data_IF_695040399672
#
_entry.id   IF_695040399672
#
_cell.length_a   1.000
_cell.length_b   1.000
_cell.length_c   1.000
_cell.angle_alpha   90.00
_cell.angle_beta   90.00
_cell.angle_gamma   90.00
#
_symmetry.space_group_name_H-M   'P 1'
#
loop_
_entity.id
_entity.type
_entity.pdbx_description
1 polymer ?
#
# COMPACT_ATOMS: atom_id res chain seq x y z
N UNK A 1 -15.07 33.33 20.68
CA UNK A 1 -15.60 32.57 18.88
C UNK A 1 -13.97 32.01 18.62
N UNK A 2 -13.12 31.90 19.16
CA UNK A 2 -12.13 31.08 18.80
C UNK A 2 -11.94 29.97 19.15
N UNK A 3 -12.20 29.70 20.54
CA UNK A 3 -12.27 28.60 21.21
C UNK A 3 -12.80 27.34 21.05
N UNK A 4 -13.36 27.24 20.00
CA UNK A 4 -14.88 26.56 19.62
C UNK A 4 -14.35 25.65 18.32
N UNK A 5 -13.10 25.84 17.74
CA UNK A 5 -12.73 25.34 16.32
C UNK A 5 -11.55 24.25 16.44
N UNK A 6 -10.67 24.63 17.73
CA UNK A 6 -9.40 23.70 18.38
C UNK A 6 -9.88 22.31 19.09
N UNK A 7 -11.05 22.43 19.53
CA UNK A 7 -11.57 21.38 20.56
C UNK A 7 -12.40 20.19 19.21
N UNK A 8 -12.54 20.82 18.15
CA UNK A 8 -13.21 19.29 17.27
C UNK A 8 -12.03 18.34 16.32
N UNK A 9 -11.09 19.15 15.94
CA UNK A 9 -9.55 18.47 15.47
C UNK A 9 -9.23 17.68 16.82
N UNK A 10 -9.28 18.29 17.59
CA UNK A 10 -8.48 16.79 18.88
C UNK A 10 -8.66 15.56 18.85
N UNK A 11 -10.31 15.45 18.40
CA UNK A 11 -11.65 14.63 18.97
C UNK A 11 -11.04 13.89 17.59
N UNK A 12 -11.19 14.14 16.50
CA UNK A 12 -11.11 13.15 15.44
C UNK A 12 -9.97 12.33 15.83
N UNK A 13 -8.95 12.85 16.23
CA UNK A 13 -7.71 12.00 15.97
C UNK A 13 -7.55 11.11 16.80
N UNK A 14 -7.80 11.55 18.02
CA UNK A 14 -8.03 11.13 19.82
C UNK A 14 -8.73 9.88 19.27
N UNK A 15 -10.51 9.92 18.72
CA UNK A 15 -10.89 8.66 18.37
C UNK A 15 -10.88 7.50 17.48
N UNK A 16 -9.59 7.77 16.91
CA UNK A 16 -9.73 6.95 15.25
C UNK A 16 -8.24 6.30 16.02
N UNK A 17 -7.02 6.79 16.98
CA UNK A 17 -6.41 6.65 18.04
C UNK A 17 -6.38 4.97 19.35
N UNK A 18 -7.97 5.72 19.06
CA UNK A 18 -8.91 4.40 20.39
C UNK A 18 -8.91 3.37 19.77
N UNK A 19 -9.81 3.38 18.46
CA UNK A 19 -10.98 2.47 18.01
C UNK A 19 -9.52 1.48 17.77
N UNK A 20 -8.09 1.72 17.41
CA UNK A 20 -7.11 0.82 16.58
C UNK A 20 -6.77 0.15 18.11
N UNK A 21 -6.56 0.09 19.34
CA UNK A 21 -6.31 -0.35 20.59
C UNK A 21 -7.05 -1.35 20.92
N UNK A 22 -8.92 -1.13 20.57
CA UNK A 22 -9.23 -2.12 20.64
C UNK A 22 -9.40 -3.48 20.07
N UNK A 23 -8.94 -3.27 18.75
CA UNK A 23 -8.52 -4.35 17.84
C UNK A 23 -7.41 -5.19 18.35
N UNK A 24 -6.20 -4.41 18.58
CA UNK A 24 -5.10 -4.97 18.96
C UNK A 24 -4.98 -5.65 20.29
N UNK A 25 -5.78 -5.23 21.34
CA UNK A 25 -5.86 -6.00 22.60
C UNK A 25 -6.84 -7.35 22.63
N UNK A 26 -7.52 -7.45 21.25
CA UNK A 26 -8.06 -8.95 21.47
C UNK A 26 -7.32 -10.27 20.95
N UNK A 27 -5.87 -9.75 20.34
CA UNK A 27 -5.27 -11.04 19.40
C UNK A 27 -4.27 -11.34 20.54
N UNK A 28 -4.26 -11.61 22.33
CA UNK A 28 -3.16 -12.21 22.85
C UNK A 28 -4.37 -13.77 23.19
N UNK A 29 -3.60 -14.23 23.72
CA UNK A 29 -2.77 -15.06 23.51
C UNK A 29 -2.26 -16.68 22.94
N UNK A 30 -0.85 -17.11 22.44
CA UNK A 30 -0.11 -18.07 22.60
C UNK A 30 1.02 -18.31 21.56
N UNK A 31 2.26 -18.14 22.92
CA UNK A 31 3.89 -18.45 22.44
C UNK A 31 3.94 -19.69 22.33
N UNK A 32 4.73 -20.43 20.79
CA UNK A 32 5.25 -21.66 20.84
C UNK A 32 6.50 -21.13 19.84
N UNK A 33 7.67 -21.18 20.09
CA UNK A 33 8.75 -20.68 19.21
C UNK A 33 9.50 -21.63 18.13
N UNK A 34 9.45 -20.90 16.97
CA UNK A 34 9.76 -21.97 15.71
C UNK A 34 11.26 -22.07 15.75
N UNK A 35 11.49 -23.42 14.88
CA UNK A 35 13.14 -24.03 14.53
C UNK A 35 12.84 -23.29 13.08
N UNK A 36 14.41 -23.63 12.58
CA UNK A 36 14.77 -22.86 11.28
C UNK A 36 15.03 -23.76 10.16
N UNK A 37 13.88 -23.14 8.97
CA UNK A 37 13.96 -24.18 8.22
C UNK A 37 15.20 -23.69 6.48
N UNK A 38 15.96 -24.60 6.09
CA UNK A 38 17.17 -24.54 5.04
C UNK A 38 16.51 -24.38 4.14
N UNK A 39 17.75 -23.68 3.18
CA UNK A 39 17.84 -23.13 1.87
C UNK A 39 18.14 -23.99 0.93
N UNK A 40 17.91 -24.60 -0.35
CA UNK A 40 18.27 -25.15 -1.40
C UNK A 40 17.49 -24.52 -2.39
N UNK A 41 18.42 -24.03 -3.45
CA UNK A 41 18.36 -23.67 -4.47
C UNK A 41 18.15 -24.34 -5.86
N UNK A 42 17.27 -24.51 -6.20
CA UNK A 42 17.48 -25.46 -7.52
C UNK A 42 17.25 -24.46 -8.87
N UNK A 43 17.98 -24.70 -9.78
CA UNK A 43 18.48 -23.93 -11.14
C UNK A 43 17.28 -24.51 -12.50
N UNK A 44 16.27 -23.26 -12.90
CA UNK A 44 15.44 -23.31 -13.97
C UNK A 44 16.18 -23.40 -14.95
N UNK A 45 16.07 -24.62 -15.68
CA UNK A 45 16.36 -24.91 -16.82
C UNK A 45 14.55 -24.87 -18.01
N UNK A 46 15.00 -23.55 -19.11
CA UNK A 46 13.66 -23.68 -19.80
C UNK A 46 13.32 -24.49 -20.87
N UNK A 47 12.11 -25.11 -20.85
CA UNK A 47 11.37 -26.27 -21.70
C UNK A 47 9.85 -25.29 -22.96
N UNK A 48 10.05 -26.07 -23.97
CA UNK A 48 9.34 -25.36 -25.12
C UNK A 48 7.65 -25.59 -24.55
N UNK A 49 6.73 -24.54 -25.56
CA UNK A 49 5.72 -24.45 -24.99
C UNK A 49 4.74 -25.36 -24.23
N UNK A 50 4.54 -25.35 -23.09
CA UNK A 50 3.47 -26.39 -22.25
C UNK A 50 2.01 -26.40 -22.47
N UNK A 51 1.27 -27.92 -22.52
CA UNK A 51 0.36 -27.91 -22.95
C UNK A 51 -0.59 -28.07 -21.42
N UNK A 52 -0.60 -27.22 -20.87
CA UNK A 52 -0.45 -26.62 -19.47
C UNK A 52 -2.07 -27.18 -19.00
N UNK A 53 -2.47 -28.46 -18.62
CA UNK A 53 -3.62 -28.24 -17.92
C UNK A 53 -3.67 -27.22 -16.57
N UNK A 54 -4.37 -25.99 -16.20
CA UNK A 54 -4.35 -25.56 -14.69
C UNK A 54 -5.35 -26.57 -14.05
N UNK A 55 -4.82 -26.56 -12.73
CA UNK A 55 -6.06 -27.35 -11.53
C UNK A 55 -7.30 -26.23 -11.04
N UNK A 56 -6.59 -24.50 -11.48
CA UNK A 56 -7.70 -24.19 -11.05
C UNK A 56 -7.80 -22.93 -12.81
N UNK A 57 -8.98 -21.89 -13.05
CA UNK A 57 -9.29 -21.16 -13.55
C UNK A 57 -10.18 -20.13 -13.26
N UNK A 58 -9.88 -18.94 -12.62
CA UNK A 58 -10.90 -17.74 -12.64
C UNK A 58 -10.97 -17.04 -13.68
N UNK A 59 -12.31 -16.09 -13.23
CA UNK A 59 -12.13 -14.75 -14.24
C UNK A 59 -11.31 -13.83 -14.96
N UNK A 60 -10.35 -13.86 -14.68
CA UNK A 60 -9.33 -12.92 -14.78
C UNK A 60 -8.42 -13.58 -15.87
N UNK A 61 -8.81 -14.97 -17.19
CA UNK A 61 -8.57 -15.45 -18.23
C UNK A 61 -9.27 -15.17 -19.21
N UNK A 62 -10.17 -14.31 -18.79
CA UNK A 62 -10.75 -13.09 -19.83
C UNK A 62 -9.96 -11.73 -20.46
N UNK A 63 -9.15 -11.20 -19.18
CA UNK A 63 -8.79 -10.30 -19.24
C UNK A 63 -7.32 -10.06 -19.88
N UNK A 64 -7.04 -8.54 -20.68
CA UNK A 64 -5.93 -8.39 -21.89
C UNK A 64 -4.91 -7.93 -20.74
N UNK A 65 -4.48 -7.79 -19.69
CA UNK A 65 -3.65 -7.13 -18.89
C UNK A 65 -2.66 -8.46 -18.64
N UNK A 66 -1.55 -8.27 -19.00
CA UNK A 66 -0.73 -9.57 -19.05
C UNK A 66 -0.45 -9.75 -17.30
N UNK A 67 -0.46 -8.64 -16.29
CA UNK A 67 -0.24 -8.68 -15.27
C UNK A 67 -1.84 -9.69 -14.52
N UNK A 68 -3.26 -9.24 -14.54
CA UNK A 68 -4.22 -10.35 -14.47
C UNK A 68 -4.36 -11.39 -15.03
N UNK A 69 -3.65 -11.14 -16.28
CA UNK A 69 -3.76 -13.06 -16.82
C UNK A 69 -2.82 -14.10 -15.82
N UNK A 70 -1.46 -13.20 -15.27
CA UNK A 70 -1.00 -13.90 -14.60
C UNK A 70 -1.28 -14.90 -13.42
N UNK A 71 -2.13 -14.21 -12.47
CA UNK A 71 -3.25 -14.30 -12.00
C UNK A 71 -4.30 -15.09 -12.07
N UNK A 72 -4.85 -15.62 -13.45
CA UNK A 72 -5.72 -16.55 -13.57
C UNK A 72 -6.07 -17.49 -13.37
N UNK A 73 -5.31 -18.44 -13.19
CA UNK A 73 -4.48 -19.73 -12.41
C UNK A 73 -4.41 -19.93 -11.10
N UNK A 74 -4.91 -18.74 -10.11
CA UNK A 74 -4.83 -18.88 -8.71
C UNK A 74 -6.02 -19.73 -8.20
N UNK A 75 -5.16 -20.64 -7.10
CA UNK A 75 -6.68 -20.99 -6.33
C UNK A 75 -7.33 -19.92 -5.94
N UNK A 76 -7.36 -18.88 -5.38
CA UNK A 76 -8.10 -17.82 -5.52
C UNK A 76 -9.33 -17.28 -6.17
N UNK A 77 -10.41 -17.05 -6.16
CA UNK A 77 -11.46 -17.07 -7.20
C UNK A 77 -11.45 -15.65 -7.80
N UNK A 78 -10.70 -15.23 -8.51
CA UNK A 78 -10.46 -13.39 -8.88
C UNK A 78 -11.90 -13.51 -9.91
N UNK A 79 -11.75 -12.20 -9.30
CA UNK A 79 -12.76 -11.44 -10.50
C UNK A 79 -11.89 -10.39 -10.97
N UNK A 80 -11.84 -9.67 -12.20
CA UNK A 80 -11.69 -8.50 -12.09
C UNK A 80 -12.84 -7.53 -11.57
N UNK A 81 -12.16 -5.89 -11.55
CA UNK A 81 -13.02 -4.82 -11.04
C UNK A 81 -14.19 -4.38 -12.21
N UNK A 82 -15.29 -5.07 -11.88
CA UNK A 82 -16.63 -4.65 -12.33
C UNK A 82 -17.85 -4.86 -11.75
N UNK A 83 -19.30 -4.59 -12.60
CA UNK A 83 -20.55 -4.64 -11.56
C UNK A 83 -20.34 -6.15 -11.96
N UNK A 84 -20.00 -7.37 -12.63
CA UNK A 84 -20.65 -8.67 -11.91
C UNK A 84 -19.79 -9.28 -10.70
N UNK A 85 -18.52 -8.72 -10.07
CA UNK A 85 -17.98 -8.87 -9.26
C UNK A 85 -18.84 -7.62 -8.16
N UNK A 86 -19.11 -6.78 -8.24
CA UNK A 86 -19.82 -5.97 -7.35
C UNK A 86 -21.61 -6.68 -7.01
N UNK A 87 -22.42 -6.88 -8.03
CA UNK A 87 -23.79 -7.86 -7.83
C UNK A 87 -23.26 -8.98 -7.56
N UNK A 88 -22.28 -10.04 -7.47
CA UNK A 88 -22.13 -10.71 -6.55
C UNK A 88 -21.98 -10.74 -5.05
N UNK A 89 -21.07 -9.82 -4.80
CA UNK A 89 -20.90 -9.50 -3.45
C UNK A 89 -21.86 -8.82 -2.68
N UNK A 90 -23.03 -8.13 -3.79
CA UNK A 90 -24.01 -7.55 -3.11
C UNK A 90 -25.43 -9.07 -3.20
N UNK A 91 -24.95 -9.82 -3.81
CA UNK A 91 -25.99 -11.47 -3.55
C UNK A 91 -25.45 -11.71 -2.50
N UNK A 92 -24.32 -11.96 -2.17
CA UNK A 92 -23.63 -13.01 -1.18
C UNK A 92 -23.67 -12.20 0.09
N UNK A 93 -23.95 -11.07 0.21
CA UNK A 93 -23.37 -9.61 1.08
C UNK A 93 -22.25 -10.21 2.36
N UNK A 94 -21.37 -10.63 0.75
CA UNK A 94 -19.53 -10.54 1.78
C UNK A 94 -19.30 -9.22 1.16
N UNK A 95 -17.93 -8.98 1.92
CA UNK A 95 -17.43 -7.92 2.10
C UNK A 95 -16.50 -8.69 0.65
N UNK A 96 -15.74 -7.17 0.18
CA UNK A 96 -14.74 -7.52 -0.91
C UNK A 96 -13.38 -7.51 -0.33
N UNK A 97 -12.56 -8.00 -0.66
CA UNK A 97 -10.97 -8.23 -0.97
C UNK A 97 -10.30 -7.55 -2.23
N UNK A 98 -10.31 -6.23 -2.16
CA UNK A 98 -9.25 -5.70 -3.67
C UNK A 98 -7.93 -5.70 -3.06
N UNK A 99 -7.55 -5.96 -3.99
CA UNK A 99 -5.67 -6.52 -4.64
C UNK A 99 -5.20 -5.81 -5.76
N UNK A 100 -5.04 -4.29 -5.64
CA UNK A 100 -4.10 -3.50 -6.73
C UNK A 100 -2.88 -3.78 -6.86
N UNK A 101 -2.54 -3.87 -7.78
CA UNK A 101 -0.80 -4.01 -7.98
C UNK A 101 -0.72 -4.20 -9.84
N UNK A 102 0.80 -4.28 -10.22
CA UNK A 102 1.00 -4.00 -11.55
C UNK A 102 2.40 -4.96 -11.72
N UNK A 103 2.45 -5.51 -12.95
CA UNK A 103 3.67 -6.40 -13.95
C UNK A 103 4.73 -6.03 -12.81
N UNK A 104 5.38 -5.02 -12.83
CA UNK A 104 6.60 -5.05 -11.96
C UNK A 104 6.87 -4.76 -10.46
N UNK A 105 5.90 -4.96 -10.02
CA UNK A 105 5.72 -4.62 -8.26
C UNK A 105 5.95 -6.07 -7.79
N UNK A 106 7.50 -6.14 -7.53
CA UNK A 106 7.97 -6.82 -6.42
C UNK A 106 7.36 -7.67 -5.57
N UNK A 107 6.78 -6.75 -4.36
CA UNK A 107 5.56 -7.21 -3.40
C UNK A 107 4.75 -8.29 -3.69
N UNK A 108 3.95 -7.70 -4.76
CA UNK A 108 2.91 -8.17 -5.13
C UNK A 108 3.08 -9.96 -6.00
N UNK A 109 4.39 -9.84 -6.44
CA UNK A 109 4.69 -11.20 -7.05
C UNK A 109 4.82 -12.03 -5.63
N UNK A 110 6.07 -11.36 -4.65
CA UNK A 110 5.71 -12.18 -3.35
C UNK A 110 4.30 -12.36 -2.43
N UNK A 111 3.98 -11.26 -2.44
CA UNK A 111 2.08 -11.77 -1.51
C UNK A 111 0.83 -12.89 -2.83
N UNK A 112 1.86 -12.90 -3.92
CA UNK A 112 0.86 -14.04 -5.12
C UNK A 112 1.39 -15.27 -4.62
N UNK A 113 2.99 -15.44 -4.57
CA UNK A 113 3.27 -16.64 -4.35
C UNK A 113 3.30 -17.37 -3.10
N UNK A 114 3.23 -16.79 -2.30
CA UNK A 114 3.22 -16.61 -0.59
C UNK A 114 2.06 -17.17 -0.23
N UNK A 115 0.78 -16.50 -0.65
CA UNK A 115 -0.53 -16.13 0.11
C UNK A 115 -1.37 -16.64 -1.37
N UNK A 116 -1.68 -16.13 -3.05
CA UNK A 116 -2.71 -16.17 -3.68
C UNK A 116 -2.25 -17.81 -4.98
N UNK A 117 -1.41 -18.18 -4.05
CA UNK A 117 -1.20 -19.27 -5.03
C UNK A 117 -0.99 -20.59 -3.71
N UNK A 118 -1.09 -20.36 -2.61
CA UNK A 118 -1.95 -21.24 -1.35
C UNK A 118 -3.23 -21.52 -1.50
N UNK A 119 -3.42 -22.82 -1.55
CA UNK A 119 -4.67 -23.25 -1.46
C UNK A 119 -5.22 -23.28 -0.18
N UNK A 120 -4.69 -23.74 0.90
CA UNK A 120 -5.37 -22.79 2.14
C UNK A 120 -6.07 -21.76 2.57
N UNK A 121 -5.16 -20.80 2.49
CA UNK A 121 -5.39 -19.27 1.94
C UNK A 121 -6.55 -18.72 1.39
N UNK A 122 -6.47 -19.42 -0.06
CA UNK A 122 -7.48 -19.17 -0.67
C UNK A 122 -8.66 -19.61 -0.54
N UNK A 123 -8.68 -20.75 -0.08
CA UNK A 123 -9.98 -21.45 0.53
C UNK A 123 -11.04 -20.50 1.57
N UNK A 124 -10.27 -19.76 2.11
CA UNK A 124 -10.17 -18.58 3.25
C UNK A 124 -10.95 -17.51 2.76
N UNK A 125 -10.21 -16.58 1.95
CA UNK A 125 -10.51 -15.97 0.90
C UNK A 125 -11.50 -16.15 0.20
N UNK A 126 -11.85 -17.44 -0.55
CA UNK A 126 -13.26 -16.92 -1.27
C UNK A 126 -13.82 -17.87 -0.56
N UNK A 127 -13.81 -17.92 0.72
CA UNK A 127 -15.28 -18.18 1.83
C UNK A 127 -15.86 -17.15 2.26
N UNK A 128 -14.64 -16.26 2.37
CA UNK A 128 -15.16 -14.90 3.34
C UNK A 128 -15.75 -13.59 2.40
N UNK A 129 -14.89 -13.49 1.46
CA UNK A 129 -14.80 -12.17 -0.04
C UNK A 129 -15.24 -12.80 -1.01
N UNK A 130 -15.36 -11.42 -1.61
CA UNK A 130 -15.34 -11.73 -3.29
C UNK A 130 -13.93 -10.98 -3.50
N UNK A 131 -13.09 -11.63 -4.25
CA UNK A 131 -11.75 -11.27 -4.65
C UNK A 131 -11.79 -10.64 -5.31
N UNK A 132 -11.34 -8.77 -5.74
CA UNK A 132 -11.16 -8.71 -6.95
C UNK A 132 -9.47 -7.99 -7.07
N UNK A 133 -9.24 -8.15 -8.33
CA UNK A 133 -7.92 -7.96 -8.86
C UNK A 133 -7.84 -7.00 -10.02
N UNK A 134 -7.08 -5.92 -9.33
CA UNK A 134 -6.72 -4.62 -10.43
C UNK A 134 -5.58 -4.25 -10.96
N UNK A 135 -5.49 -4.17 -12.14
CA UNK A 135 -4.30 -3.79 -12.36
C UNK A 135 -4.36 -1.88 -12.66
N UNK A 136 -3.48 -1.75 -12.12
CA UNK A 136 -3.10 -0.13 -11.80
C UNK A 136 -2.44 0.28 -12.90
N UNK A 137 -2.05 -0.31 -14.26
CA UNK A 137 -1.58 0.48 -15.08
C UNK A 137 -2.35 0.14 -16.40
N UNK A 138 -3.67 -0.57 -16.01
CA UNK A 138 -5.70 -0.42 -16.59
C UNK A 138 -6.27 0.66 -16.09
N UNK A 139 -5.86 0.52 -14.93
CA UNK A 139 -6.99 1.71 -13.82
C UNK A 139 -6.56 2.20 -12.67
N UNK A 140 -5.51 3.28 -13.34
CA UNK A 140 -4.99 4.51 -12.26
C UNK A 140 -6.17 5.11 -10.79
N UNK A 141 -7.12 5.16 -11.64
CA UNK A 141 -8.33 6.21 -11.46
C UNK A 141 -8.74 5.37 -9.64
N UNK A 142 -8.91 3.86 -9.91
CA UNK A 142 -9.44 2.98 -9.08
C UNK A 142 -8.20 3.15 -7.83
N UNK A 143 -6.95 2.98 -8.36
CA UNK A 143 -6.25 2.61 -7.42
C UNK A 143 -5.56 4.39 -6.87
N UNK A 144 -5.98 5.40 -6.91
CA UNK A 144 -5.68 6.52 -6.52
C UNK A 144 -6.84 6.78 -5.40
N UNK A 145 -8.15 6.50 -5.67
CA UNK A 145 -9.11 6.31 -4.96
C UNK A 145 -8.62 5.44 -3.75
N UNK A 146 -8.20 4.49 -3.62
CA UNK A 146 -7.97 3.62 -2.53
C UNK A 146 -6.74 3.72 -2.10
N UNK A 147 -5.58 4.22 -2.85
CA UNK A 147 -4.15 4.48 -2.07
C UNK A 147 -4.27 5.52 -1.15
N UNK A 148 -4.99 6.29 -1.03
CA UNK A 148 -5.94 7.55 -0.27
C UNK A 148 -6.50 6.95 0.81
N UNK A 149 -6.71 5.77 0.60
CA UNK A 149 -7.52 4.97 2.04
C UNK A 149 -6.17 4.37 2.80
N UNK A 150 -5.52 4.08 1.99
CA UNK A 150 -4.40 2.78 2.82
C UNK A 150 -3.39 4.04 3.22
N UNK A 151 -3.31 5.49 2.37
CA UNK A 151 -2.43 6.90 3.49
C UNK A 151 -3.12 6.48 4.25
N UNK A 152 -4.54 7.03 4.79
CA UNK A 152 -5.43 8.10 5.81
C UNK A 152 -5.04 6.66 6.91
N UNK A 153 -5.71 5.26 6.96
CA UNK A 153 -5.85 4.44 7.84
C UNK A 153 -4.15 4.20 8.02
N UNK A 154 -2.85 3.73 7.03
CA UNK A 154 -2.01 3.69 7.81
C UNK A 154 -1.00 4.49 8.18
N UNK A 155 -0.82 5.48 7.57
CA UNK A 155 0.05 6.35 7.81
C UNK A 155 1.01 6.60 6.46
N UNK A 156 1.31 5.77 5.73
CA UNK A 156 1.63 5.03 4.32
C UNK A 156 0.99 4.46 3.55
N UNK A 157 2.12 4.81 2.03
CA UNK A 157 1.33 3.90 0.90
C UNK A 157 2.14 3.12 0.00
N UNK A 158 1.58 2.08 -0.71
CA UNK A 158 2.60 1.24 -1.69
C UNK A 158 1.66 -0.05 -2.09
N UNK A 159 2.60 -0.62 -2.62
CA UNK A 159 2.19 -2.02 -3.40
C UNK A 159 2.44 -3.26 -2.80
N UNK A 160 1.81 -4.32 -2.92
CA UNK A 160 0.27 -4.68 -3.35
C UNK A 160 -0.44 -3.83 -2.34
N UNK A 161 -1.61 -3.26 -3.01
CA UNK A 161 -2.90 -2.58 -2.03
C UNK A 161 -3.47 -3.51 -2.04
N UNK A 162 -3.86 -3.83 -0.23
CA UNK A 162 -4.71 -5.01 0.10
C UNK A 162 -6.29 -4.14 1.08
N UNK A 163 -7.03 -4.17 0.19
CA UNK A 163 -8.27 -3.03 0.75
C UNK A 163 -9.30 -4.00 1.08
N UNK A 164 -9.95 -4.12 1.97
CA UNK A 164 -10.95 -4.49 2.62
C UNK A 164 -12.67 -3.55 2.26
N UNK A 165 -13.43 -3.61 1.21
CA UNK A 165 -14.57 -3.17 1.01
C UNK A 165 -16.21 -3.32 1.39
N UNK A 166 -17.30 -2.51 2.18
CA UNK A 166 -18.37 -3.22 2.34
C UNK A 166 -19.27 -3.27 0.87
N UNK A 167 -19.70 -4.36 0.61
CA UNK A 167 -20.32 -4.74 -0.44
C UNK A 167 -21.33 -3.20 -0.93
N UNK A 168 -21.85 -3.44 -2.21
CA UNK A 168 -22.82 -2.27 -2.46
C UNK A 168 -23.94 -2.60 -1.77
N UNK A 169 -24.36 -1.82 -1.16
CA UNK A 169 -25.95 -1.13 -1.36
C UNK A 169 -26.91 -2.73 -1.98
N UNK A 170 -27.78 -3.33 -0.70
CA UNK A 170 -28.64 -4.18 -0.73
C UNK A 170 -30.25 -3.34 -1.66
N UNK A 171 -30.04 -2.01 -1.35
CA UNK A 171 -31.50 -1.17 -1.54
C UNK A 171 -30.89 0.17 -2.45
N UNK A 172 -29.53 -0.29 -3.56
CA UNK A 172 -29.02 0.30 -3.98
C UNK A 172 -29.14 1.87 -3.90
N UNK A 173 -28.93 2.13 -2.60
CA UNK A 173 -28.92 3.99 -2.31
C UNK A 173 -27.56 4.48 -2.18
N UNK A 174 -26.81 3.64 -1.68
CA UNK A 174 -25.47 3.58 -1.47
C UNK A 174 -24.44 2.62 -2.49
N UNK A 175 -23.74 3.15 -2.83
CA UNK A 175 -22.92 2.52 -3.85
C UNK A 175 -22.05 1.47 -3.07
N UNK A 176 -21.73 1.83 -2.09
CA UNK A 176 -20.62 0.34 -1.00
C UNK A 176 -19.15 1.02 -1.59
N UNK A 177 -18.70 -0.03 -1.65
CA UNK A 177 -17.09 0.01 -1.96
C UNK A 177 -16.78 0.67 -1.51
N UNK A 178 -16.71 0.98 0.21
CA UNK A 178 -16.39 1.58 1.09
C UNK A 178 -15.38 1.21 2.29
N UNK A 179 -13.95 1.67 1.98
CA UNK A 179 -13.25 0.75 2.59
C UNK A 179 -13.09 0.81 4.47
N UNK A 180 -13.46 -0.28 4.91
CA UNK A 180 -13.28 -0.39 6.28
C UNK A 180 -11.90 -1.21 6.86
N UNK A 181 -11.01 -1.48 6.33
CA UNK A 181 -9.65 -2.23 6.57
C UNK A 181 -8.68 -2.06 5.00
N UNK A 182 -7.70 -1.48 5.90
CA UNK A 182 -6.52 -0.85 4.52
C UNK A 182 -5.14 -1.35 4.91
N UNK A 183 -4.45 -1.87 4.17
CA UNK A 183 -3.06 -2.22 4.42
C UNK A 183 -2.42 -2.20 2.94
N UNK A 184 -0.71 -2.95 3.20
CA UNK A 184 -0.16 -2.91 1.93
C UNK A 184 0.06 -4.52 1.51
N UNK A 185 1.34 -5.28 1.85
CA UNK A 185 1.79 -6.24 1.91
C UNK A 185 1.27 -6.90 3.56
N UNK A 186 0.68 -8.19 2.82
CA UNK A 186 0.46 -9.29 4.39
C UNK A 186 1.39 -10.46 4.05
N UNK A 187 1.74 -10.67 5.17
CA UNK A 187 2.84 -12.15 4.67
C UNK A 187 1.85 -12.91 5.20
N UNK A 188 2.23 -14.76 4.93
CA UNK A 188 1.06 -15.85 4.93
C UNK A 188 0.65 -16.28 6.33
N UNK A 189 2.04 -15.78 7.15
CA UNK A 189 1.86 -16.07 8.58
C UNK A 189 2.12 -14.77 9.68
N UNK A 190 1.91 -14.93 10.72
CA UNK A 190 2.07 -13.94 11.93
C UNK A 190 3.79 -13.49 12.13
N UNK A 191 4.46 -12.29 11.67
CA UNK A 191 5.74 -12.07 12.04
C UNK A 191 5.83 -10.83 12.76
N UNK A 192 6.94 -10.77 13.18
CA UNK A 192 6.90 -9.15 13.87
C UNK A 192 6.36 -8.53 14.51
N UNK A 193 5.07 -9.06 15.17
CA UNK A 193 3.94 -8.34 16.03
C UNK A 193 3.07 -7.72 15.18
N UNK A 194 3.05 -8.19 13.52
CA UNK A 194 2.04 -8.11 12.63
C UNK A 194 1.41 -9.57 12.56
N UNK A 195 -0.25 -9.31 11.86
CA UNK A 195 -0.76 -10.44 11.76
C UNK A 195 -0.64 -10.67 10.02
N UNK A 196 -0.53 -11.87 9.94
CA UNK A 196 -0.42 -13.11 8.59
C UNK A 196 -1.83 -12.39 7.95
N UNK A 197 -2.13 -12.82 6.69
CA UNK A 197 -3.61 -12.63 6.07
C UNK A 197 -4.17 -13.36 6.52
N UNK A 198 -4.13 -14.54 6.99
CA UNK A 198 -5.16 -15.71 7.34
C UNK A 198 -5.95 -15.34 8.61
N UNK A 199 -5.08 -14.74 9.53
CA UNK A 199 -5.26 -14.24 10.86
C UNK A 199 -6.41 -12.93 10.61
N UNK A 200 -5.95 -12.15 9.32
CA UNK A 200 -6.24 -11.15 9.11
C UNK A 200 -7.85 -11.15 8.55
N UNK A 201 -8.24 -12.13 7.48
CA UNK A 201 -9.09 -13.02 6.91
C UNK A 201 -10.29 -13.24 8.48
N UNK A 202 -9.87 -14.38 9.17
CA UNK A 202 -10.80 -14.81 9.84
C UNK A 202 -11.96 -13.35 11.12
N UNK A 203 -10.44 -12.10 11.50
CA UNK A 203 -11.28 -10.96 12.32
C UNK A 203 -11.81 -10.21 11.43
N UNK A 204 -11.34 -9.95 10.09
CA UNK A 204 -12.61 -9.13 9.80
C UNK A 204 -13.83 -9.84 8.90
N UNK A 205 -13.68 -11.23 8.55
CA UNK A 205 -14.85 -11.69 8.72
C UNK A 205 -15.59 -11.71 10.30
N UNK A 206 -15.07 -12.16 10.95
CA UNK A 206 -16.20 -12.14 12.28
C UNK A 206 -16.35 -10.77 12.65
N UNK A 207 -15.73 -9.55 12.43
CA UNK A 207 -16.25 -8.20 12.35
C UNK A 207 -17.52 -8.03 11.74
N UNK A 208 -17.20 -8.38 10.11
CA UNK A 208 -18.13 -8.35 9.24
C UNK A 208 -19.53 -8.81 9.89
N UNK A 209 -19.66 -10.23 10.73
CA UNK A 209 -20.71 -11.13 10.62
C UNK A 209 -20.99 -10.51 11.96
N UNK A 210 -20.69 -10.29 13.00
CA UNK A 210 -21.35 -9.78 14.13
C UNK A 210 -21.03 -8.77 14.55
N UNK A 211 -20.13 -7.93 14.13
CA UNK A 211 -19.97 -6.29 14.62
C UNK A 211 -20.72 -5.38 13.03
N UNK A 212 -21.53 -5.74 12.18
CA UNK A 212 -21.60 -5.49 10.58
C UNK A 212 -21.94 -3.96 11.02
N UNK A 213 -22.89 -3.14 11.51
CA UNK A 213 -23.08 -2.08 11.90
C UNK A 213 -22.20 -0.90 12.38
N UNK A 214 -21.09 -1.46 12.96
CA UNK A 214 -19.99 -0.97 13.05
C UNK A 214 -18.84 -0.56 12.20
N UNK A 215 -18.42 -1.52 11.23
CA UNK A 215 -17.62 -1.79 10.37
C UNK A 215 -18.39 -0.81 9.09
N UNK A 216 -19.97 -0.64 8.90
CA UNK A 216 -20.49 0.11 8.14
C UNK A 216 -20.08 1.98 8.44
N UNK A 217 -20.28 2.17 9.77
CA UNK A 217 -20.32 3.15 10.48
C UNK A 217 -18.86 3.52 10.12
N UNK A 218 -17.51 3.16 10.33
CA UNK A 218 -16.41 3.16 10.08
C UNK A 218 -16.12 3.28 9.06
N UNK A 219 -16.70 2.87 8.02
CA UNK A 219 -16.48 2.34 6.71
C UNK A 219 -17.16 4.30 6.04
N UNK A 220 -18.22 4.62 6.36
CA UNK A 220 -18.58 5.56 6.33
C UNK A 220 -17.45 7.03 6.31
N UNK A 221 -17.42 6.96 7.74
CA UNK A 221 -16.01 7.74 8.38
C UNK A 221 -15.23 7.93 7.39
N UNK A 222 -14.21 6.89 7.16
CA UNK A 222 -13.06 6.51 6.17
C UNK A 222 -13.41 7.67 4.60
N UNK A 223 -14.89 6.75 4.00
CA UNK A 223 -15.15 7.14 2.94
C UNK A 223 -15.22 9.00 3.06
N UNK A 224 -15.77 9.72 3.86
CA UNK A 224 -16.10 10.97 3.84
C UNK A 224 -14.45 11.67 3.91
N UNK A 225 -13.55 10.97 4.82
CA UNK A 225 -11.59 11.41 5.02
C UNK A 225 -11.31 11.59 3.61
N UNK A 226 -11.65 10.29 2.92
CA UNK A 226 -10.87 10.37 1.56
C UNK A 226 -11.74 11.14 0.42
N UNK A 227 -13.15 11.47 0.27
CA UNK A 227 -14.07 12.41 -0.34
C UNK A 227 -12.92 14.04 -0.05
N UNK A 228 -12.88 14.23 1.33
CA UNK A 228 -12.25 15.63 2.03
C UNK A 228 -11.18 15.60 1.18
N UNK A 229 -9.73 14.69 1.55
CA UNK A 229 -8.71 14.62 1.14
C UNK A 229 -8.30 14.76 0.07
N UNK A 230 -9.24 14.07 -1.12
CA UNK A 230 -9.21 14.38 -2.91
C UNK A 230 -9.99 15.61 -3.21
N UNK A 231 -10.43 16.12 -2.16
CA UNK A 231 -11.62 17.63 -2.62
C UNK A 231 -10.47 18.87 -2.50
N UNK A 232 -9.47 18.21 -1.62
CA UNK A 232 -8.34 19.35 -1.40
C UNK A 232 -7.01 19.50 -1.88
N UNK A 233 -7.58 18.53 -3.10
CA UNK A 233 -5.88 19.39 -4.04
C UNK A 233 -6.42 20.36 -5.32
N UNK A 234 -7.85 20.61 -4.93
CA UNK A 234 -8.45 21.79 -5.69
C UNK A 234 -8.10 23.41 -5.34
N UNK A 235 -7.98 23.48 -4.02
CA UNK A 235 -8.14 24.77 -3.47
C UNK A 235 -6.89 25.21 -3.47
N UNK A 236 -6.09 25.83 -4.33
CA UNK A 236 -4.68 26.41 -4.04
C UNK A 236 -5.06 27.85 -3.79
N UNK A 237 -4.93 27.39 -1.91
CA UNK A 237 -4.93 28.30 -1.29
C UNK A 237 -2.91 29.09 -0.90
N UNK A 238 -2.69 30.37 -0.63
CA UNK A 238 -1.35 30.23 -0.09
C UNK A 238 -1.35 29.22 0.90
N UNK A 239 0.09 28.95 0.75
CA UNK A 239 0.63 27.74 1.95
C UNK A 239 0.85 28.65 2.80
N UNK A 240 0.52 28.21 4.09
CA UNK A 240 1.27 28.71 5.34
C UNK A 240 2.28 28.67 5.51
N UNK A 241 3.34 29.98 5.22
CA UNK A 241 5.08 29.80 5.87
C UNK A 241 5.15 29.01 6.99
N UNK A 242 3.88 29.07 8.11
CA UNK A 242 4.59 27.89 9.18
C UNK A 242 4.68 26.42 8.58
N UNK A 243 3.65 26.18 7.82
CA UNK A 243 3.68 24.72 7.31
C UNK A 243 4.79 24.05 6.69
N UNK A 244 5.32 25.14 5.82
CA UNK A 244 6.53 25.35 5.24
C UNK A 244 8.01 25.22 6.34
N UNK A 245 7.97 26.14 7.37
CA UNK A 245 9.27 25.97 8.40
C UNK A 245 8.80 24.55 8.80
N UNK A 246 7.75 23.72 9.49
CA UNK A 246 7.58 22.77 9.88
C UNK A 246 7.61 21.89 9.29
N UNK A 247 7.88 21.56 8.02
CA UNK A 247 8.25 20.84 6.79
C UNK A 247 9.90 20.42 7.49
N UNK A 248 10.25 21.42 6.75
CA UNK A 248 12.02 21.76 7.15
C UNK A 248 12.65 20.90 8.40
N UNK A 249 11.61 21.36 9.71
CA UNK A 249 12.11 21.07 10.96
C UNK A 249 11.85 19.29 10.83
N UNK A 250 10.71 18.81 10.16
CA UNK A 250 10.44 17.40 10.19
C UNK A 250 11.72 17.02 9.69
N UNK A 251 12.09 17.23 8.37
CA UNK A 251 12.90 16.78 7.52
C UNK A 251 14.22 16.61 7.59
N UNK A 252 14.64 17.48 8.44
CA UNK A 252 15.57 17.56 9.59
C UNK A 252 16.00 17.04 10.80
N UNK A 253 14.99 16.27 10.78
CA UNK A 253 14.83 15.14 12.32
C UNK A 253 14.59 13.79 11.57
N UNK A 254 14.36 13.48 10.67
CA UNK A 254 14.55 12.32 9.93
C UNK A 254 15.88 11.76 9.06
N UNK A 255 16.20 13.25 8.88
CA UNK A 255 17.81 12.74 7.80
C UNK A 255 18.76 12.27 8.39
N UNK A 256 19.09 11.18 7.89
CA UNK A 256 20.56 10.28 8.38
C UNK A 256 22.07 11.28 7.78
N UNK A 257 22.50 11.80 8.99
CA UNK A 257 23.38 12.24 8.80
C UNK A 257 24.66 11.62 8.52
N UNK A 258 24.95 10.25 8.94
CA UNK A 258 25.41 9.54 8.12
C UNK A 258 25.56 8.79 6.78
N UNK A 259 24.75 8.15 6.28
CA UNK A 259 23.95 7.78 4.83
C UNK A 259 23.27 8.57 4.41
N UNK A 260 23.35 9.95 4.75
CA UNK A 260 22.15 10.85 4.02
C UNK A 260 20.59 10.37 3.94
N UNK A 261 19.68 11.19 3.01
CA UNK A 261 18.85 10.78 2.98
C UNK A 261 17.56 10.75 4.38
N UNK A 262 16.59 10.72 3.95
CA UNK A 262 15.11 10.64 4.98
C UNK A 262 15.00 9.41 5.11
N UNK A 263 14.59 9.04 6.45
CA UNK A 263 14.21 7.76 6.65
C UNK A 263 15.03 6.65 6.79
N UNK A 264 15.06 5.60 7.06
CA UNK A 264 15.49 4.19 7.35
C UNK A 264 15.59 2.97 6.16
N UNK A 265 16.31 2.00 5.92
CA UNK A 265 16.23 0.82 5.03
C UNK A 265 15.03 -0.22 5.08
N UNK A 266 14.42 -0.44 3.72
CA UNK A 266 14.94 -0.06 2.39
C UNK A 266 15.05 2.06 1.90
N UNK A 267 15.78 2.27 1.40
CA UNK A 267 16.00 3.69 1.38
C UNK A 267 15.72 4.29 0.00
N UNK A 268 14.67 5.55 0.09
CA UNK A 268 13.78 5.90 -0.97
C UNK A 268 14.60 7.06 -1.21
N UNK A 269 14.87 7.59 -2.69
CA UNK A 269 14.98 9.14 -2.88
C UNK A 269 14.17 10.35 -2.57
N UNK A 270 13.11 9.84 -2.32
CA UNK A 270 11.75 10.56 -1.85
C UNK A 270 12.17 12.12 -2.18
N UNK A 271 11.87 12.06 -3.97
CA UNK A 271 12.11 13.46 -5.00
C UNK A 271 11.61 14.56 -4.36
N UNK A 272 10.51 14.37 -3.42
CA UNK A 272 9.20 15.43 -3.43
C UNK A 272 10.38 15.99 -2.38
N UNK A 273 10.73 15.57 -1.51
CA UNK A 273 11.01 16.16 -0.32
C UNK A 273 12.67 16.60 -0.35
N UNK A 274 13.53 16.46 -1.51
CA UNK A 274 14.73 17.10 -2.51
C UNK A 274 13.94 18.30 -3.02
N UNK A 275 13.26 18.12 -4.04
CA UNK A 275 12.56 19.39 -4.54
C UNK A 275 12.19 20.54 -3.58
N UNK A 276 11.50 19.96 -2.27
CA UNK A 276 10.79 20.99 -1.16
C UNK A 276 12.33 21.59 -0.09
N UNK A 277 13.50 20.48 -0.51
CA UNK A 277 14.85 21.57 0.31
C UNK A 277 15.14 22.19 -0.96
N UNK A 278 15.37 21.85 -2.13
CA UNK A 278 15.94 22.96 -3.29
C UNK A 278 14.86 24.30 -3.21
N UNK A 279 13.34 24.12 -3.43
CA UNK A 279 13.17 25.39 -3.32
C UNK A 279 12.74 26.43 -1.88
N UNK A 280 12.91 25.39 -0.57
CA UNK A 280 12.96 26.50 0.30
C UNK A 280 14.53 26.94 0.75
N UNK A 281 15.24 26.48 -0.33
CA UNK A 281 16.79 27.42 -0.49
C UNK A 281 16.73 28.49 -1.16
N UNK A 282 16.05 28.39 -1.67
CA UNK A 282 15.85 29.62 -2.80
C UNK A 282 15.29 31.05 -1.84
N UNK A 283 14.90 30.56 -0.86
CA UNK A 283 14.00 31.84 0.32
C UNK A 283 14.90 32.11 1.20
N UNK A 284 15.48 31.21 1.52
CA UNK A 284 15.80 30.78 3.11
C UNK A 284 17.69 30.04 3.07
N UNK A 285 18.46 30.83 3.88
CA UNK A 285 20.11 30.96 3.77
C UNK A 285 19.89 29.79 4.88
N UNK A 286 20.04 28.07 4.92
CA UNK A 286 19.94 27.41 6.04
C UNK A 286 20.86 26.33 5.32
N UNK A 287 22.43 26.26 6.06
CA UNK A 287 23.13 25.31 5.82
C UNK A 287 22.97 24.25 6.25
N UNK A 288 22.05 23.61 7.30
CA UNK A 288 21.62 22.19 7.47
C UNK A 288 21.05 22.04 6.42
N UNK A 289 19.95 22.62 6.12
CA UNK A 289 19.16 22.20 4.76
C UNK A 289 20.09 22.01 3.63
N UNK A 290 20.94 22.85 3.51
CA UNK A 290 21.87 22.84 1.82
C UNK A 290 22.36 21.79 1.81
N UNK A 291 23.52 21.25 3.24
CA UNK A 291 24.00 19.65 3.35
C UNK A 291 23.68 18.99 3.54
N UNK A 292 22.20 18.60 3.98
CA UNK A 292 21.48 17.81 3.91
C UNK A 292 20.79 17.36 2.40
N UNK A 293 20.48 18.09 1.88
CA UNK A 293 20.46 18.33 0.08
C UNK A 293 21.57 17.56 -0.50
N UNK A 294 22.60 18.48 -0.61
CA UNK A 294 24.03 18.18 -1.17
C UNK A 294 24.10 16.66 -0.71
N UNK A 295 24.39 16.36 -0.19
CA UNK A 295 24.85 14.84 1.23
C UNK A 295 23.48 13.79 0.38
N UNK A 296 22.55 13.86 -0.02
CA UNK A 296 21.79 12.85 -0.69
C UNK A 296 21.82 12.96 -2.03
N UNK A 297 21.92 13.71 -2.79
CA UNK A 297 22.20 13.59 -3.70
C UNK A 297 23.86 13.26 -4.46
N UNK A 298 24.68 13.56 -3.36
CA UNK A 298 26.03 12.71 -3.81
C UNK A 298 26.02 11.48 -3.23
N UNK A 299 25.29 10.96 -2.21
CA UNK A 299 25.33 9.48 -2.21
C UNK A 299 24.31 8.91 -2.75
N UNK A 300 23.54 9.45 -3.16
CA UNK A 300 22.46 8.64 -4.06
C UNK A 300 23.19 8.79 -5.61
N UNK A 301 23.92 9.61 -6.24
CA UNK A 301 24.62 9.72 -7.57
C UNK A 301 26.03 8.67 -7.57
N UNK A 302 26.93 8.47 -6.25
CA UNK A 302 27.90 7.55 -5.76
C UNK A 302 27.68 6.46 -5.25
N UNK A 303 26.58 6.10 -5.27
CA UNK A 303 26.06 4.40 -4.75
C UNK A 303 25.41 3.73 -5.77
N UNK A 304 24.84 2.46 -5.13
CA UNK A 304 24.75 1.36 -6.42
C UNK A 304 22.92 1.86 -6.82
N UNK A 305 22.03 2.98 -6.05
CA UNK A 305 21.35 3.46 -6.29
C UNK A 305 21.08 4.54 -7.84
N UNK A 306 22.46 5.05 -8.35
CA UNK A 306 22.24 5.00 -9.44
C UNK A 306 23.08 3.96 -10.38
N UNK A 307 22.45 3.68 -11.71
CA UNK A 307 22.82 2.65 -12.51
C UNK A 307 24.40 3.49 -12.83
N UNK A 308 25.17 2.99 -12.22
CA UNK A 308 26.55 3.41 -13.29
C UNK A 308 27.10 3.25 -14.59
N UNK A 309 26.36 2.22 -15.49
CA UNK A 309 26.60 1.61 -16.53
C UNK A 309 25.16 2.26 -17.21
N UNK A 310 23.94 1.97 -17.21
CA UNK A 310 22.73 2.38 -18.04
C UNK A 310 22.55 3.67 -17.88
N UNK A 311 22.97 4.58 -16.60
CA UNK A 311 22.38 6.10 -16.63
C UNK A 311 20.73 5.73 -15.72
N UNK A 312 20.36 6.91 -14.82
CA UNK A 312 19.48 7.10 -14.20
C UNK A 312 19.22 5.94 -12.67
N UNK A 313 18.28 6.43 -12.29
CA UNK A 313 18.14 6.08 -10.84
C UNK A 313 17.22 4.75 -10.19
N UNK A 314 17.88 3.46 -10.13
CA UNK A 314 16.74 2.52 -9.15
C UNK A 314 15.62 2.92 -8.03
N UNK A 315 14.67 2.20 -8.41
CA UNK A 315 13.33 2.46 -7.51
C UNK A 315 13.98 3.27 -6.00
N UNK A 316 14.41 2.71 -5.37
CA UNK A 316 14.85 2.31 -3.91
C UNK A 316 16.07 1.12 -3.62
N UNK A 317 16.66 1.80 -2.42
CA UNK A 317 18.25 0.96 -1.99
C UNK A 317 17.70 -0.15 -1.11
N UNK A 318 17.56 -1.30 -0.83
CA UNK A 318 17.31 -2.37 -0.09
C UNK A 318 18.20 -1.90 1.31
N UNK A 319 19.19 -1.19 0.85
CA UNK A 319 20.36 -0.79 2.23
C UNK A 319 20.26 0.33 2.35
N UNK A 320 20.93 0.75 3.99
CA UNK A 320 20.66 2.29 4.16
C UNK A 320 21.92 3.06 3.73
N UNK A 321 22.90 2.41 3.09
CA UNK A 321 23.88 3.41 2.67
C UNK A 321 23.67 3.68 0.80
N UNK A 322 22.35 3.38 0.41
CA UNK A 322 22.70 3.39 -1.13
C UNK A 322 23.29 2.50 -1.68
N UNK A 323 24.15 1.47 -1.52
CA UNK A 323 24.69 0.20 -2.35
C UNK A 323 24.37 -0.66 -3.09
N UNK A 324 23.26 -1.52 -2.31
CA UNK A 324 22.43 -2.16 -2.85
C UNK A 324 20.94 -2.06 -3.57
N UNK A 325 21.01 -1.51 -4.88
CA UNK A 325 19.27 -1.03 -5.72
C UNK A 325 18.77 -2.62 -5.07
N UNK A 326 17.29 -1.67 -5.58
CA UNK A 326 16.24 -2.67 -6.25
C UNK A 326 16.19 -2.43 -7.88
N UNK A 327 16.89 -3.08 -8.71
CA UNK A 327 17.38 -3.28 -10.00
C UNK A 327 16.00 -2.58 -11.09
N UNK A 328 14.48 -2.11 -10.41
CA UNK A 328 13.74 -1.89 -10.76
C UNK A 328 14.15 0.07 -11.38
N UNK A 329 13.96 0.06 -12.18
CA UNK A 329 13.61 1.21 -12.93
C UNK A 329 12.11 1.93 -13.17
N UNK A 330 11.44 3.07 -12.57
CA UNK A 330 10.44 3.56 -13.23
C UNK A 330 10.46 5.33 -13.55
N UNK A 331 10.17 5.58 -15.06
CA UNK A 331 10.01 6.14 -15.73
C UNK A 331 9.58 7.83 -14.94
N UNK A 332 8.48 7.41 -14.35
CA UNK A 332 8.06 8.23 -13.53
C UNK A 332 8.71 8.61 -12.08
N UNK A 333 9.50 8.09 -11.52
CA UNK A 333 10.47 8.47 -10.64
C UNK A 333 11.67 9.04 -11.34
N UNK A 334 12.21 8.47 -12.27
CA UNK A 334 13.19 9.20 -13.09
C UNK A 334 12.99 10.98 -13.59
N UNK A 335 11.73 11.34 -14.10
CA UNK A 335 11.00 12.19 -14.76
C UNK A 335 11.21 13.43 -13.41
N UNK A 336 11.27 13.24 -12.18
CA UNK A 336 11.37 13.58 -11.15
C UNK A 336 12.84 14.41 -10.69
N UNK A 337 13.88 13.67 -11.59
CA UNK A 337 15.28 13.79 -10.90
C UNK A 337 16.17 14.92 -12.18
N UNK A 338 15.14 15.08 -13.43
CA UNK A 338 14.99 15.45 -14.51
C UNK A 338 14.59 17.22 -14.39
N UNK A 339 13.54 17.38 -13.49
CA UNK A 339 13.13 18.51 -13.32
C UNK A 339 13.68 19.59 -12.38
#
# INVERSE_FOLDING_TARGET
>A
MLDRLTANSTLAIGGILLVFWVLLLMLYPLFASPKPVSTDNEKIAMSTPDTTTHQWTNQLVNQSSPYLLQHAHNPVDWHPWGDEAFELARKLQKPIFLSIGYSTCYWCHVMERQCFENPQIAAMMNKHFVNIKVDREERPDVDDIYMAAVQIMTGSGGWPMSVFLTPPSADGKDAGLKPFYAGTYFPPEDAHGRPGLPTLIEGLSNAWHTQRDEVLKQSDEIAKAIADHLSHEHDADAIDPQVIADTQAQLMRIYDPKDAGFGQAPKFPQASNLLFLQAFLQTNDDEKAKWALAHTLDRMAQGGMYDQVGGGFHRYSTDGQWLVPHFEKMLYDNVQFIS
#
